data_IF_035589364024
#
_entry.id   IF_035589364024
#
_cell.length_a   1.000
_cell.length_b   1.000
_cell.length_c   1.000
_cell.angle_alpha   90.00
_cell.angle_beta   90.00
_cell.angle_gamma   90.00
#
_symmetry.space_group_name_H-M   'P 1'
#
loop_
_entity.id
_entity.type
_entity.pdbx_description
1 polymer ?
#
# COMPACT_ATOMS: atom_id res chain seq x y z
N UNK A 1 -9.26 2.04 4.62
CA UNK A 1 -7.72 1.63 4.79
C UNK A 1 -6.41 1.22 4.42
N UNK A 2 -5.55 1.80 5.18
CA UNK A 2 -4.26 1.09 4.69
C UNK A 2 -4.23 -0.51 5.01
N UNK A 3 -3.79 -1.47 3.91
CA UNK A 3 -3.47 -2.86 4.58
C UNK A 3 -2.13 -3.12 5.59
N UNK A 4 -2.13 -3.78 5.77
CA UNK A 4 -1.06 -4.32 6.63
C UNK A 4 0.65 -4.37 5.57
N UNK A 5 1.58 -3.61 6.53
CA UNK A 5 2.93 -4.27 5.74
C UNK A 5 3.11 -5.49 5.41
N UNK A 6 2.93 -6.13 6.66
CA UNK A 6 2.72 -7.60 5.93
C UNK A 6 2.10 -8.70 5.08
N UNK A 7 1.08 -7.85 4.93
CA UNK A 7 -0.11 -8.76 4.23
C UNK A 7 0.84 -8.30 2.80
N UNK A 8 1.01 -7.24 2.08
CA UNK A 8 1.87 -6.54 1.37
C UNK A 8 2.67 -7.59 0.68
N UNK A 9 3.63 -7.84 1.83
CA UNK A 9 4.80 -8.67 1.64
C UNK A 9 4.73 -9.86 1.60
N UNK A 10 3.64 -10.75 2.36
CA UNK A 10 3.13 -11.98 2.03
C UNK A 10 2.56 -12.34 0.05
N UNK A 11 1.56 -11.33 0.02
CA UNK A 11 1.49 -11.15 -1.54
C UNK A 11 1.88 -11.07 -2.26
N UNK A 12 3.03 -10.47 -2.27
CA UNK A 12 4.32 -9.97 -3.10
C UNK A 12 5.47 -11.36 -3.27
N UNK A 13 5.73 -11.83 -1.98
CA UNK A 13 6.18 -12.79 -1.89
C UNK A 13 5.68 -14.32 -2.66
N UNK A 14 4.33 -14.58 -2.62
CA UNK A 14 3.50 -15.27 -3.09
C UNK A 14 3.48 -14.98 -5.11
N UNK A 15 3.49 -13.45 -5.54
CA UNK A 15 3.53 -13.38 -6.95
C UNK A 15 5.20 -13.82 -7.11
N UNK A 16 6.03 -13.19 -6.76
CA UNK A 16 7.75 -13.62 -6.84
C UNK A 16 7.95 -15.12 -7.15
N UNK A 17 6.99 -15.94 -6.14
CA UNK A 17 7.77 -16.80 -6.27
C UNK A 17 6.52 -18.19 -7.48
N UNK A 18 6.18 -16.99 -8.39
CA UNK A 18 5.65 -17.78 -9.34
C UNK A 18 4.14 -18.11 -9.21
N UNK A 19 3.44 -17.39 -8.32
CA UNK A 19 1.76 -17.38 -8.29
C UNK A 19 1.57 -16.26 -9.03
N UNK A 20 0.31 -16.68 -9.94
CA UNK A 20 -0.92 -15.58 -10.68
C UNK A 20 -1.34 -14.62 -9.51
N UNK A 21 -1.64 -13.35 -10.12
CA UNK A 21 -2.11 -12.24 -9.76
C UNK A 21 -3.37 -12.51 -9.27
N UNK A 22 -4.22 -12.62 -10.52
CA UNK A 22 -5.47 -13.41 -10.17
C UNK A 22 -5.64 -14.57 -9.01
N UNK A 23 -4.52 -15.17 -8.56
CA UNK A 23 -4.94 -16.49 -7.47
C UNK A 23 -4.39 -15.59 -6.16
N UNK A 24 -3.35 -14.86 -6.66
CA UNK A 24 -3.20 -13.91 -5.26
C UNK A 24 -4.37 -13.12 -4.86
N UNK A 25 -5.06 -12.21 -5.90
CA UNK A 25 -6.24 -11.40 -5.58
C UNK A 25 -7.30 -12.25 -4.81
N UNK A 26 -7.56 -13.59 -5.33
CA UNK A 26 -8.52 -14.23 -4.38
C UNK A 26 -7.96 -14.89 -2.93
N UNK A 27 -6.91 -15.45 -2.76
CA UNK A 27 -6.34 -15.90 -1.74
C UNK A 27 -6.41 -14.91 -0.58
N UNK A 28 -5.73 -13.48 -1.10
CA UNK A 28 -5.85 -12.48 0.25
C UNK A 28 -6.45 -11.74 0.30
N UNK A 29 -7.39 -12.55 -0.68
CA UNK A 29 -9.02 -10.50 -0.64
C UNK A 29 -8.40 -9.77 -0.99
N UNK A 30 -7.72 -9.15 -1.84
CA UNK A 30 -7.13 -7.90 -2.19
C UNK A 30 -7.72 -7.52 -4.07
N UNK A 31 -7.97 -6.72 -4.35
CA UNK A 31 -8.14 -6.31 -5.48
C UNK A 31 -6.90 -6.27 -6.47
N UNK A 32 -6.91 -6.87 -7.63
CA UNK A 32 -6.03 -7.03 -8.46
C UNK A 32 -5.02 -5.79 -8.92
N UNK A 33 -5.81 -4.14 -9.07
CA UNK A 33 -5.16 -3.17 -9.15
C UNK A 33 -4.68 -3.18 -8.04
N UNK A 34 -4.97 -3.45 -7.40
CA UNK A 34 -4.40 -2.96 -5.50
C UNK A 34 -2.40 -3.91 -5.78
N UNK A 35 -2.46 -5.23 -5.91
CA UNK A 35 -1.35 -5.67 -5.94
C UNK A 35 -0.72 -5.24 -7.19
N UNK A 36 -1.24 -4.95 -8.76
CA UNK A 36 -0.46 -4.48 -9.17
C UNK A 36 0.49 -2.56 -8.88
N UNK A 37 -0.33 -1.78 -8.09
CA UNK A 37 0.09 -0.59 -7.74
C UNK A 37 1.53 -1.19 -6.44
N UNK A 38 1.02 -2.56 -5.30
CA UNK A 38 1.76 -2.79 -4.49
C UNK A 38 3.38 -3.09 -5.60
N UNK A 39 3.11 -3.77 -6.75
CA UNK A 39 4.39 -4.57 -7.53
C UNK A 39 5.07 -3.28 -8.15
N UNK A 40 4.34 -2.19 -8.52
CA UNK A 40 5.42 -0.60 -9.12
C UNK A 40 5.91 -0.09 -8.01
N UNK A 41 5.73 -0.43 -6.33
CA UNK A 41 5.87 1.09 -5.64
C UNK A 41 7.10 0.09 -5.09
N UNK A 42 8.62 1.35 -4.78
CA UNK A 42 9.50 0.54 -4.27
C UNK A 42 9.98 0.95 -2.87
N UNK A 43 8.43 1.73 -2.11
CA UNK A 43 8.24 1.58 -0.83
C UNK A 43 7.13 0.65 -0.69
N UNK A 44 6.84 -0.09 0.57
CA UNK A 44 5.43 -0.18 1.02
C UNK A 44 4.78 -0.03 2.41
N UNK A 45 5.92 0.75 2.85
CA UNK A 45 5.48 1.25 3.71
C UNK A 45 3.98 2.39 3.57
N UNK A 46 3.49 2.53 4.71
CA UNK A 46 2.23 3.77 4.95
C UNK A 46 2.64 4.95 4.92
N UNK A 47 2.19 6.11 4.05
CA UNK A 47 2.90 7.44 3.64
C UNK A 47 2.28 8.29 5.00
N UNK A 48 2.87 8.21 5.88
CA UNK A 48 2.59 9.31 7.09
C UNK A 48 2.78 10.95 6.77
N UNK A 49 1.24 10.96 6.22
CA UNK A 49 0.90 12.31 6.02
C UNK A 49 1.03 13.02 7.34
N UNK A 50 2.52 14.18 7.68
CA UNK A 50 2.50 14.94 9.02
C UNK A 50 1.71 16.31 9.12
N UNK A 51 1.64 17.02 8.00
CA UNK A 51 0.47 17.90 7.81
C UNK A 51 -0.32 17.88 6.83
N UNK A 52 -1.66 18.68 6.83
CA UNK A 52 -1.94 18.93 5.34
C UNK A 52 -2.40 20.51 5.10
N UNK A 53 -2.18 21.00 3.77
CA UNK A 53 -2.67 22.19 3.37
C UNK A 53 -4.22 22.32 3.76
N UNK A 54 -4.32 23.32 4.76
CA UNK A 54 -5.00 23.88 5.14
C UNK A 54 -5.52 26.08 5.26
N UNK A 55 -6.48 25.93 5.21
CA UNK A 55 -6.55 27.66 5.53
C UNK A 55 -5.94 27.65 6.62
N UNK A 56 -5.85 27.22 7.70
CA UNK A 56 -5.28 27.50 9.08
C UNK A 56 -3.62 27.72 8.18
N UNK A 57 -2.87 28.86 9.03
CA UNK A 57 -1.65 29.55 8.93
C UNK A 57 -0.73 28.66 10.11
N UNK A 58 -0.11 27.37 9.94
CA UNK A 58 0.69 27.03 10.38
C UNK A 58 2.02 27.51 10.92
N UNK A 59 2.95 28.75 10.62
CA UNK A 59 3.80 29.22 11.12
C UNK A 59 2.63 30.24 12.26
N UNK A 60 1.60 31.05 12.35
CA UNK A 60 1.01 31.91 13.36
C UNK A 60 0.51 31.11 14.52
N UNK A 61 0.60 29.54 14.48
CA UNK A 61 0.07 28.61 15.65
C UNK A 61 1.48 28.37 16.23
N UNK A 62 2.91 28.52 15.88
CA UNK A 62 4.17 28.20 16.50
C UNK A 62 4.32 28.98 17.70
#
# INVERSE_FOLDING_TARGET
MPYSVDLKIRVLQFVQQGGSISKAAQLYQVGRTTIFRWLAQTNLEPIKVKRRQRKLDWEALR
#
